data_IF_032294114587
#
_entry.id   IF_032294114587
#
_cell.length_a   1.000
_cell.length_b   1.000
_cell.length_c   1.000
_cell.angle_alpha   90.00
_cell.angle_beta   90.00
_cell.angle_gamma   90.00
#
_symmetry.space_group_name_H-M   'P 1'
#
loop_
_entity.id
_entity.type
_entity.pdbx_description
1 polymer ?
#
# COMPACT_ATOMS: atom_id res chain seq x y z
N UNK A 1 -24.92 -1.73 2.27
CA UNK A 1 -23.79 -1.29 1.33
C UNK A 1 -22.51 -0.60 2.07
N UNK A 2 -22.07 -1.04 1.18
CA UNK A 2 -20.38 -0.10 1.86
C UNK A 2 -20.19 0.75 0.46
N UNK A 3 -19.42 1.90 0.94
CA UNK A 3 -18.66 2.58 0.11
C UNK A 3 -17.34 2.81 0.60
N UNK A 4 -16.21 2.71 -0.62
CA UNK A 4 -14.33 3.33 -0.02
C UNK A 4 -14.25 4.82 -0.78
N UNK A 5 -13.73 5.67 0.03
CA UNK A 5 -14.01 6.57 -0.66
C UNK A 5 -12.87 7.82 -0.07
N UNK A 6 -11.93 8.42 -0.83
CA UNK A 6 -10.81 9.28 -0.29
C UNK A 6 -11.61 10.46 0.39
N UNK A 7 -10.66 10.99 1.51
CA UNK A 7 -10.51 12.11 2.20
C UNK A 7 -10.16 13.08 0.91
N UNK A 8 -11.00 14.29 1.41
CA UNK A 8 -10.42 15.34 1.12
C UNK A 8 -10.37 16.54 2.24
N UNK A 9 -9.25 17.72 1.90
CA UNK A 9 -9.09 18.57 2.73
C UNK A 9 -10.28 19.43 2.89
N UNK A 10 -11.11 19.85 3.96
CA UNK A 10 -11.97 20.53 4.07
C UNK A 10 -11.88 21.87 5.67
N UNK A 11 -11.79 22.91 4.83
CA UNK A 11 -11.05 24.00 6.18
C UNK A 11 -9.70 23.02 6.64
N UNK A 12 -9.84 23.15 8.09
CA UNK A 12 -8.76 22.27 9.41
C UNK A 12 -9.13 21.06 9.59
N UNK A 13 -10.21 20.16 8.42
CA UNK A 13 -10.73 19.13 8.65
C UNK A 13 -10.28 17.80 7.53
N UNK A 14 -11.14 16.66 7.19
CA UNK A 14 -11.19 15.87 6.08
C UNK A 14 -12.20 15.81 6.23
N UNK A 15 -12.66 15.66 4.95
CA UNK A 15 -14.45 15.10 4.67
C UNK A 15 -14.38 13.96 3.76
N UNK A 16 -15.30 13.73 3.60
CA UNK A 16 -15.87 13.09 2.25
C UNK A 16 -16.87 13.26 1.32
N UNK A 17 -17.36 12.70 0.60
CA UNK A 17 -18.80 13.03 -0.67
C UNK A 17 -19.53 11.55 -0.65
N UNK A 18 -20.57 11.95 -0.16
CA UNK A 18 -21.55 10.28 -0.31
C UNK A 18 -22.47 10.87 -1.01
N UNK A 19 -22.88 9.62 -1.36
CA UNK A 19 -24.53 9.30 -2.47
C UNK A 19 -25.46 10.59 -1.72
N UNK A 20 -26.25 11.23 -2.33
CA UNK A 20 -27.22 12.19 -1.90
C UNK A 20 -28.01 11.12 -1.14
N UNK A 21 -28.47 10.13 -1.17
CA UNK A 21 -29.65 9.72 -1.05
C UNK A 21 -29.75 9.24 0.45
N UNK A 22 -27.97 8.98 0.79
CA UNK A 22 -27.67 9.24 2.63
C UNK A 22 -27.85 10.44 3.38
N UNK A 23 -28.12 11.62 3.16
CA UNK A 23 -28.50 12.11 3.23
C UNK A 23 -29.04 12.34 5.01
N UNK A 24 -28.82 12.78 5.66
CA UNK A 24 -29.67 12.59 7.16
C UNK A 24 -29.56 11.31 8.01
N UNK A 25 -28.55 10.13 6.95
CA UNK A 25 -28.29 9.05 7.81
C UNK A 25 -27.19 9.13 8.41
N UNK A 26 -27.12 8.42 9.42
CA UNK A 26 -25.94 7.91 10.18
C UNK A 26 -25.22 6.77 9.30
N UNK A 27 -23.58 7.02 9.66
CA UNK A 27 -22.70 6.69 8.74
C UNK A 27 -21.84 6.19 9.68
N UNK A 28 -21.59 5.07 9.66
CA UNK A 28 -19.91 4.72 10.82
C UNK A 28 -18.77 4.62 9.66
N UNK A 29 -18.09 5.51 10.02
CA UNK A 29 -16.32 5.60 9.07
C UNK A 29 -15.73 4.74 9.91
N UNK A 30 -14.67 4.08 9.02
CA UNK A 30 -13.06 3.49 9.15
C UNK A 30 -12.05 4.08 8.65
N UNK A 31 -10.70 4.28 8.85
CA UNK A 31 -9.83 4.50 8.31
C UNK A 31 -9.21 3.28 7.98
N UNK A 32 -9.07 3.41 6.39
CA UNK A 32 -8.23 1.79 6.37
C UNK A 32 -6.94 2.37 6.30
N UNK A 33 -5.91 1.70 7.01
CA UNK A 33 -4.38 1.65 7.09
C UNK A 33 -3.97 0.45 5.69
N UNK A 34 -4.00 1.13 4.41
CA UNK A 34 -3.40 0.97 3.37
C UNK A 34 -1.72 0.12 3.71
N UNK A 35 -1.08 0.90 4.51
CA UNK A 35 0.22 0.45 4.58
C UNK A 35 0.41 -0.84 5.33
N UNK A 36 -0.97 -1.24 6.46
CA UNK A 36 -0.79 -2.62 6.64
C UNK A 36 -1.14 -3.92 5.46
N UNK A 37 -2.14 -3.30 4.80
CA UNK A 37 -2.30 -4.50 3.72
C UNK A 37 -1.00 -4.68 3.00
N UNK A 38 -0.42 -3.09 2.33
CA UNK A 38 0.60 -3.74 1.54
C UNK A 38 2.21 -4.44 2.33
N UNK A 39 2.01 -4.45 3.36
CA UNK A 39 2.80 -4.95 4.62
C UNK A 39 3.34 -6.58 4.20
N UNK A 40 1.16 -7.11 4.46
CA UNK A 40 0.87 -8.39 4.42
C UNK A 40 1.07 -8.72 3.20
N UNK A 41 0.29 -8.01 2.00
CA UNK A 41 0.74 -8.20 0.32
C UNK A 41 2.19 -8.81 0.53
N UNK A 42 3.46 -7.94 0.52
CA UNK A 42 4.88 -8.01 0.18
C UNK A 42 5.28 -9.69 1.03
N UNK A 43 4.73 -9.67 2.30
CA UNK A 43 5.76 -10.51 2.74
C UNK A 43 5.15 -12.15 1.95
N UNK A 44 3.17 -11.75 1.63
CA UNK A 44 2.96 -13.10 0.89
C UNK A 44 3.70 -13.76 -0.47
N UNK A 45 3.86 -12.45 -1.10
CA UNK A 45 4.55 -12.48 -2.14
C UNK A 45 6.10 -12.96 -2.06
N UNK A 46 6.71 -12.53 -0.90
CA UNK A 46 7.96 -13.10 -0.76
C UNK A 46 8.11 -14.24 0.00
N UNK A 47 6.69 -14.97 0.49
CA UNK A 47 6.88 -15.92 1.52
C UNK A 47 8.12 -17.17 1.76
N UNK A 48 8.66 -17.38 0.16
CA UNK A 48 9.27 -18.50 0.35
C UNK A 48 11.14 -18.16 0.24
N UNK A 49 11.36 -16.57 0.24
CA UNK A 49 12.29 -16.05 0.67
C UNK A 49 12.54 -15.21 1.97
N UNK A 50 11.60 -15.56 2.82
CA UNK A 50 12.06 -14.69 3.97
C UNK A 50 12.90 -14.95 4.59
N UNK A 51 13.57 -16.25 4.89
CA UNK A 51 14.44 -16.40 5.52
C UNK A 51 15.66 -15.87 5.16
N UNK A 52 15.57 -15.67 4.07
CA UNK A 52 16.89 -15.08 3.25
C UNK A 52 17.15 -13.41 3.38
N UNK A 53 15.97 -12.78 4.02
CA UNK A 53 15.90 -11.89 3.77
C UNK A 53 16.10 -11.14 5.12
N UNK A 54 16.45 -10.07 5.16
CA UNK A 54 17.02 -9.33 6.04
C UNK A 54 16.99 -7.87 6.15
N UNK A 55 15.93 -7.07 4.61
CA UNK A 55 15.27 -5.87 5.12
C UNK A 55 14.44 -5.86 4.00
N UNK A 56 13.68 -4.90 3.97
CA UNK A 56 12.63 -4.34 2.98
C UNK A 56 12.57 -3.17 3.10
N UNK A 57 12.28 -2.69 1.80
CA UNK A 57 12.54 -1.28 2.09
C UNK A 57 11.48 -0.78 0.74
N UNK A 58 10.87 0.35 1.14
CA UNK A 58 10.02 0.97 0.11
C UNK A 58 10.29 1.75 -0.45
N UNK A 59 10.31 2.16 -2.12
CA UNK A 59 11.20 3.30 -2.63
C UNK A 59 10.04 3.71 -3.94
N UNK A 60 10.48 4.43 -4.43
CA UNK A 60 10.11 5.38 -5.51
C UNK A 60 8.83 6.38 -4.87
N UNK A 61 7.50 6.46 -5.54
CA UNK A 61 6.53 7.55 -5.66
C UNK A 61 5.79 7.20 -4.13
N UNK A 62 5.66 5.84 -4.12
CA UNK A 62 5.06 5.60 -2.98
C UNK A 62 5.74 5.79 -1.41
N UNK A 63 7.36 5.49 -1.43
CA UNK A 63 8.15 6.28 0.05
C UNK A 63 7.65 7.64 -0.14
N UNK A 64 7.67 8.34 -1.27
CA UNK A 64 7.93 9.72 -0.87
C UNK A 64 6.04 10.20 -0.86
N UNK A 65 5.23 9.75 -0.73
CA UNK A 65 4.06 9.98 -0.52
C UNK A 65 3.23 10.46 -1.87
N UNK A 66 3.60 10.16 -3.00
CA UNK A 66 3.25 10.46 -4.86
C UNK A 66 2.51 9.63 -4.97
N UNK A 67 2.14 8.21 -4.28
CA UNK A 67 1.00 7.74 -4.60
C UNK A 67 -0.21 7.91 -5.31
N UNK A 68 -0.74 7.10 -6.55
CA UNK A 68 -1.63 7.43 -7.10
C UNK A 68 -2.40 5.83 -6.74
N UNK A 69 -3.96 5.76 -6.62
CA UNK A 69 -4.31 4.70 -7.08
C UNK A 69 -3.99 3.01 -7.41
N UNK A 70 -3.45 3.53 -8.76
CA UNK A 70 -3.01 2.90 -9.43
C UNK A 70 -1.55 2.77 -10.14
N UNK A 71 -0.70 3.23 -9.16
CA UNK A 71 0.57 3.93 -8.83
C UNK A 71 1.20 2.37 -8.53
N UNK A 72 2.13 1.77 -9.17
CA UNK A 72 2.99 1.16 -8.94
C UNK A 72 4.03 0.95 -7.67
N UNK A 73 4.08 0.00 -6.76
CA UNK A 73 4.72 -0.28 -5.79
C UNK A 73 5.73 -0.87 -5.96
N UNK A 74 7.47 0.14 -5.36
CA UNK A 74 8.77 -0.19 -6.10
C UNK A 74 9.41 -0.52 -4.47
N UNK A 75 9.73 -1.97 -4.44
CA UNK A 75 10.25 -2.53 -3.17
C UNK A 75 11.25 -2.94 -3.35
N UNK A 76 12.87 -2.77 -2.33
CA UNK A 76 13.78 -3.22 -2.56
C UNK A 76 14.09 -4.32 -1.43
N UNK A 77 14.53 -5.37 -1.88
CA UNK A 77 14.63 -6.53 -0.52
C UNK A 77 16.05 -7.47 -0.64
N UNK A 78 16.33 -6.98 0.65
CA UNK A 78 17.80 -7.10 0.71
C UNK A 78 18.03 -8.71 1.30
N UNK A 79 19.20 -9.57 0.92
CA UNK A 79 19.33 -10.72 1.28
C UNK A 79 20.48 -11.29 0.98
N UNK A 80 21.34 -11.96 1.78
CA UNK A 80 22.81 -12.75 1.63
C UNK A 80 22.82 -13.50 0.57
N UNK A 81 21.69 -13.78 -0.02
CA UNK A 81 21.89 -15.35 -1.25
C UNK A 81 21.15 -15.14 -2.53
N UNK A 82 20.22 -14.25 -2.21
CA UNK A 82 19.40 -14.65 -3.27
C UNK A 82 19.58 -13.26 -4.67
N UNK A 83 19.82 -13.48 -5.58
CA UNK A 83 19.39 -11.63 -6.52
C UNK A 83 18.10 -12.20 -7.29
N UNK A 84 17.36 -11.76 -6.92
CA UNK A 84 16.09 -11.65 -8.20
C UNK A 84 15.03 -10.64 -8.60
N UNK A 85 14.60 -10.65 -9.16
CA UNK A 85 13.42 -9.26 -9.64
C UNK A 85 11.76 -9.97 -9.36
N UNK A 86 10.69 -9.59 -8.92
CA UNK A 86 9.53 -10.18 -8.86
C UNK A 86 8.81 -9.16 -9.19
N UNK A 87 7.94 -9.26 -10.02
CA UNK A 87 6.83 -8.50 -10.37
C UNK A 87 5.20 -9.31 -10.82
N UNK A 88 4.69 -8.83 -9.64
CA UNK A 88 3.64 -9.48 -9.03
C UNK A 88 2.14 -8.06 -8.89
N UNK A 89 1.38 -7.99 -10.11
CA UNK A 89 0.68 -7.18 -10.01
C UNK A 89 0.92 -5.67 -10.09
N UNK A 90 0.95 -4.67 -9.11
CA UNK A 90 1.34 -3.57 -9.24
C UNK A 90 2.68 -3.63 -7.86
N UNK A 91 3.15 -4.65 -7.85
CA UNK A 91 3.94 -4.63 -7.08
C UNK A 91 5.54 -5.21 -7.97
N UNK A 92 6.49 -4.26 -7.68
CA UNK A 92 8.01 -4.73 -8.45
C UNK A 92 8.96 -4.64 -7.10
N UNK A 93 9.59 -6.06 -6.87
CA UNK A 93 10.47 -5.95 -6.19
C UNK A 93 11.78 -6.47 -6.40
N UNK A 94 12.76 -5.73 -5.67
CA UNK A 94 13.93 -6.39 -6.75
C UNK A 94 15.07 -6.65 -5.09
N UNK A 95 14.89 -7.97 -5.47
CA UNK A 95 16.03 -8.95 -4.25
C UNK A 95 17.36 -8.98 -4.50
N UNK A 96 18.20 -7.19 -3.97
CA UNK A 96 19.88 -7.53 -4.31
C UNK A 96 20.56 -8.26 -2.91
N UNK A 97 21.57 -8.26 -3.39
CA UNK A 97 22.39 -9.06 -2.34
C UNK A 97 23.74 -7.68 -1.86
N UNK A 98 24.24 -7.56 -0.97
CA UNK A 98 24.89 -6.68 -0.31
C UNK A 98 26.30 -6.76 -0.73
#
# INVERSE_FOLDING_TARGET
MELIRNTRQWGNSAGVLLPREWKGKEVKVILIDRSLQIKKEIFDILSNYLEDIFGIYLVGSYARGEQEAKSDIDIIAISNKIRKEIVSGKYHISIVTL
#
